data_IF_200756972614
#
_entry.id   IF_200756972614
#
_cell.length_a   1.000
_cell.length_b   1.000
_cell.length_c   1.000
_cell.angle_alpha   90.00
_cell.angle_beta   90.00
_cell.angle_gamma   90.00
#
_symmetry.space_group_name_H-M   'P 1'
#
loop_
_entity.id
_entity.type
_entity.pdbx_description
1 polymer ?
#
# COMPACT_ATOMS: atom_id res chain seq x y z
N UNK A 1 -0.11 -9.50 -2.95
CA UNK A 1 1.35 -9.50 -2.33
C UNK A 1 2.55 -8.60 -1.90
N UNK A 2 2.59 -7.92 -1.17
CA UNK A 2 3.75 -6.86 -1.35
C UNK A 2 5.21 -7.45 -1.67
N UNK A 3 5.84 -6.74 -2.37
CA UNK A 3 6.96 -7.38 -2.93
C UNK A 3 7.85 -6.30 -2.41
N UNK A 4 8.87 -7.21 -1.50
CA UNK A 4 10.29 -6.17 -1.20
C UNK A 4 11.16 -6.56 -2.27
N UNK A 5 11.95 -5.58 -2.33
CA UNK A 5 13.02 -5.95 -3.14
C UNK A 5 14.64 -5.65 -2.55
N UNK A 6 15.56 -5.99 -2.87
CA UNK A 6 16.62 -5.90 -3.10
C UNK A 6 17.70 -5.80 -3.93
N UNK A 7 18.39 -5.23 -4.58
CA UNK A 7 18.66 -4.69 -6.19
C UNK A 7 20.09 -5.74 -6.60
N UNK A 8 19.64 -7.23 -6.34
CA UNK A 8 20.66 -8.18 -6.83
C UNK A 8 19.56 -9.00 -7.81
N UNK A 9 18.32 -8.16 -7.88
CA UNK A 9 17.62 -9.39 -8.97
C UNK A 9 17.39 -8.70 -10.20
N UNK A 10 17.70 -9.16 -11.82
CA UNK A 10 16.92 -9.35 -12.80
C UNK A 10 15.61 -9.01 -13.30
N UNK A 11 15.52 -7.93 -13.26
CA UNK A 11 14.09 -7.15 -13.09
C UNK A 11 12.90 -8.05 -14.10
N UNK A 12 13.60 -8.38 -15.19
CA UNK A 12 13.05 -9.15 -16.50
C UNK A 12 12.44 -10.35 -15.93
N UNK A 13 12.06 -10.60 -14.99
CA UNK A 13 11.22 -11.84 -14.57
C UNK A 13 9.96 -11.60 -13.30
N UNK A 14 9.92 -10.21 -13.09
CA UNK A 14 8.55 -9.77 -11.75
C UNK A 14 7.58 -9.58 -12.73
N UNK A 15 6.88 -10.16 -12.28
CA UNK A 15 5.01 -10.67 -12.95
C UNK A 15 4.13 -9.68 -12.35
N UNK A 16 3.91 -8.64 -12.37
CA UNK A 16 3.04 -7.59 -11.53
C UNK A 16 1.62 -7.63 -11.80
N UNK A 17 1.34 -8.64 -12.46
CA UNK A 17 -0.18 -8.92 -12.34
C UNK A 17 -1.08 -8.70 -10.93
N UNK A 18 -0.21 -9.68 -9.94
CA UNK A 18 -0.48 -9.85 -8.91
C UNK A 18 0.05 -9.20 -7.47
N UNK A 19 0.86 -7.91 -7.97
CA UNK A 19 1.48 -6.86 -7.08
C UNK A 19 0.39 -6.47 -6.13
N UNK A 20 0.52 -6.19 -5.08
CA UNK A 20 -0.46 -4.73 -4.64
C UNK A 20 0.27 -3.73 -4.47
N UNK A 21 1.58 -3.63 -4.33
CA UNK A 21 2.60 -2.36 -3.72
C UNK A 21 3.95 -3.15 -3.96
N UNK A 22 4.85 -2.59 -3.96
CA UNK A 22 6.64 -2.49 -3.95
C UNK A 22 7.48 -1.63 -3.10
N UNK A 23 7.78 -2.56 -2.57
CA UNK A 23 8.72 -1.66 -1.27
C UNK A 23 10.09 -1.65 -1.38
N UNK A 24 10.78 -0.80 -1.62
CA UNK A 24 12.40 -1.00 -2.08
C UNK A 24 12.95 -0.30 -0.56
N UNK A 25 13.61 -1.52 -0.12
CA UNK A 25 14.59 -0.83 1.16
C UNK A 25 15.90 -1.29 0.42
N UNK A 26 16.76 -0.41 0.55
CA UNK A 26 18.32 -0.32 -0.19
C UNK A 26 18.86 -1.61 0.25
N UNK A 27 19.25 -2.11 -0.96
CA UNK A 27 19.80 -3.17 -0.40
C UNK A 27 21.11 -3.89 -0.07
N UNK A 28 21.59 -5.23 -0.02
CA UNK A 28 23.15 -5.32 -0.13
C UNK A 28 23.80 -6.23 -0.96
N UNK A 29 24.95 -5.69 -1.19
CA UNK A 29 25.62 -4.76 -1.03
C UNK A 29 25.50 -3.42 -1.39
N UNK A 30 24.97 -2.65 -2.39
CA UNK A 30 24.57 -1.65 -2.93
C UNK A 30 23.17 -1.63 -3.05
N UNK A 31 22.68 -0.03 -3.41
CA UNK A 31 21.49 0.60 -4.16
C UNK A 31 22.03 1.07 -5.15
N UNK A 32 21.51 0.69 -6.47
CA UNK A 32 21.63 1.52 -7.46
C UNK A 32 20.34 1.70 -7.75
N UNK A 33 20.46 3.63 -7.61
CA UNK A 33 19.09 4.13 -8.19
C UNK A 33 18.64 4.46 -9.44
N UNK A 34 19.34 3.68 -10.79
CA UNK A 34 19.10 3.59 -12.08
C UNK A 34 17.93 2.67 -11.89
N UNK A 35 18.31 1.15 -11.36
CA UNK A 35 17.67 0.00 -10.83
C UNK A 35 16.50 0.43 -10.34
N UNK A 36 16.28 1.48 -9.33
CA UNK A 36 15.40 2.03 -8.47
C UNK A 36 14.53 2.96 -9.41
N UNK A 37 14.64 3.51 -10.49
CA UNK A 37 13.51 4.17 -10.99
C UNK A 37 13.54 3.38 -12.07
N UNK A 38 13.62 2.23 -12.24
CA UNK A 38 13.42 0.72 -13.14
C UNK A 38 12.28 0.38 -12.52
N UNK A 39 12.17 0.03 -11.26
CA UNK A 39 11.46 -0.39 -10.90
C UNK A 39 10.08 0.18 -10.67
N UNK A 40 10.20 1.75 -10.41
CA UNK A 40 9.29 2.52 -10.55
C UNK A 40 8.26 2.81 -12.01
N UNK A 41 9.29 2.70 -13.18
CA UNK A 41 8.41 2.81 -14.20
C UNK A 41 7.84 2.00 -14.62
N UNK A 42 7.79 0.36 -13.87
CA UNK A 42 6.84 -0.35 -13.92
C UNK A 42 5.95 -0.61 -13.25
N UNK A 43 6.22 -0.16 -11.62
CA UNK A 43 4.92 -0.21 -10.96
C UNK A 43 3.59 0.96 -11.70
N UNK A 44 4.28 2.22 -12.32
CA UNK A 44 3.66 3.07 -12.94
C UNK A 44 2.67 2.38 -13.82
N UNK A 45 3.31 1.58 -14.93
CA UNK A 45 2.87 0.87 -16.12
C UNK A 45 1.66 -0.19 -15.70
N UNK A 46 2.00 -0.47 -14.40
CA UNK A 46 0.93 -2.02 -14.22
C UNK A 46 0.09 -0.78 -12.78
N UNK A 47 -0.28 0.50 -12.62
CA UNK A 47 -0.51 1.04 -11.44
C UNK A 47 -0.70 0.77 -10.26
N UNK A 48 0.47 -0.22 -9.99
CA UNK A 48 0.72 -0.94 -8.32
C UNK A 48 1.81 0.79 -7.30
N UNK A 49 1.55 0.63 -5.92
CA UNK A 49 1.72 1.33 -5.37
C UNK A 49 3.76 0.97 -5.43
N UNK A 50 4.58 2.07 -5.35
CA UNK A 50 5.58 2.35 -5.24
C UNK A 50 6.52 2.93 -4.28
N UNK A 51 6.98 2.34 -3.26
CA UNK A 51 7.87 3.17 -2.18
C UNK A 51 9.39 2.79 -1.90
N UNK A 52 10.25 4.29 -1.87
CA UNK A 52 11.31 4.00 -1.60
C UNK A 52 11.59 4.04 -0.63
N UNK A 53 11.88 2.95 0.57
CA UNK A 53 12.11 3.36 2.04
C UNK A 53 13.24 3.88 2.21
N UNK A 54 14.33 3.33 1.80
CA UNK A 54 16.17 3.40 2.43
C UNK A 54 16.83 3.19 1.04
N UNK A 55 18.05 3.74 1.29
CA UNK A 55 18.77 3.73 0.56
C UNK A 55 20.13 2.94 0.53
N UNK A 56 19.96 2.14 1.45
CA UNK A 56 21.22 1.27 1.85
C UNK A 56 22.29 1.77 2.33
N UNK A 57 23.58 1.45 2.87
CA UNK A 57 24.75 1.75 3.19
C UNK A 57 25.66 2.05 2.38
N UNK A 58 25.39 1.90 0.99
CA UNK A 58 25.86 1.70 -0.43
C UNK A 58 25.17 2.33 -1.36
N UNK A 59 25.11 3.19 -1.75
CA UNK A 59 24.15 4.22 -3.18
C UNK A 59 25.06 4.65 -4.12
N UNK A 60 24.89 3.66 -5.37
CA UNK A 60 25.14 4.13 -6.35
C UNK A 60 24.03 5.27 -7.65
N UNK A 61 24.46 6.06 -7.70
CA UNK A 61 23.85 7.90 -8.31
C UNK A 61 24.97 8.41 -9.12
N UNK A 62 24.17 7.90 -10.76
CA UNK A 62 24.63 8.84 -11.73
C UNK A 62 26.56 8.78 -11.74
N UNK A 63 26.84 6.81 -11.45
CA UNK A 63 28.00 6.35 -11.71
C UNK A 63 28.96 6.70 -10.29
N UNK A 64 28.41 7.58 -9.43
CA UNK A 64 28.93 7.88 -7.82
C UNK A 64 28.73 7.08 -7.22
N UNK A 65 29.24 6.14 -5.75
CA UNK A 65 28.90 5.54 -4.94
C UNK A 65 28.99 6.52 -3.56
N UNK A 66 28.42 6.12 -2.98
CA UNK A 66 27.81 7.03 -1.80
C UNK A 66 28.07 6.24 -0.45
N UNK A 67 28.88 5.97 0.42
CA UNK A 67 28.25 5.40 1.88
C UNK A 67 27.18 5.84 2.61
N UNK A 68 26.25 5.54 2.94
CA UNK A 68 25.13 6.63 3.65
C UNK A 68 24.97 5.96 5.17
N UNK A 69 25.46 7.12 6.06
CA UNK A 69 24.78 6.79 7.38
C UNK A 69 23.67 5.72 7.61
N UNK A 70 23.60 4.76 8.35
CA UNK A 70 21.98 4.19 8.69
C UNK A 70 20.75 5.41 9.53
N UNK A 71 21.40 5.95 10.30
CA UNK A 71 20.27 7.13 10.37
C UNK A 71 19.87 8.11 9.32
N UNK A 72 20.73 8.37 8.31
CA UNK A 72 20.33 8.81 6.99
C UNK A 72 19.68 8.22 5.94
N UNK A 73 20.01 7.09 5.97
CA UNK A 73 19.48 5.89 4.80
C UNK A 73 17.70 6.02 4.71
N UNK A 74 16.84 6.38 5.37
CA UNK A 74 15.51 6.37 5.40
C UNK A 74 14.97 7.87 4.74
N UNK A 75 16.05 8.99 5.51
CA UNK A 75 15.66 10.39 5.08
C UNK A 75 16.16 10.86 3.52
N UNK A 76 17.04 10.14 3.40
CA UNK A 76 17.73 10.08 2.15
C UNK A 76 17.04 9.73 1.02
N UNK A 77 16.19 8.59 1.14
CA UNK A 77 15.44 7.51 0.46
C UNK A 77 14.01 8.86 0.16
N UNK A 78 13.30 9.26 1.11
CA UNK A 78 12.21 10.04 0.95
C UNK A 78 12.54 11.57 0.20
N UNK A 79 13.60 11.58 0.74
CA UNK A 79 14.43 13.31 -0.20
C UNK A 79 14.90 13.10 -2.42
N UNK A 80 14.60 11.78 -2.27
CA UNK A 80 13.82 11.17 -3.61
C UNK A 80 12.86 11.67 -3.91
N UNK A 81 11.96 11.54 -3.59
CA UNK A 81 10.45 12.19 -3.77
C UNK A 81 9.90 11.49 -5.23
N UNK A 82 10.64 10.03 -5.13
CA UNK A 82 10.05 9.14 -6.52
C UNK A 82 8.92 8.06 -5.42
N UNK A 83 8.26 8.41 -4.42
CA UNK A 83 7.50 7.52 -4.35
C UNK A 83 6.11 7.67 -5.17
N UNK A 84 5.12 6.40 -5.79
CA UNK A 84 3.63 6.52 -6.80
C UNK A 84 3.12 6.08 -6.28
N UNK A 85 1.93 6.65 -6.02
CA UNK A 85 0.38 6.51 -5.45
C UNK A 85 -0.69 6.58 -6.78
N UNK A 86 -0.96 5.30 -7.11
CA UNK A 86 -1.65 4.98 -8.04
C UNK A 86 -3.22 5.53 -7.54
N UNK A 87 -3.57 5.57 -6.40
CA UNK A 87 -5.35 5.84 -6.44
C UNK A 87 -5.35 7.69 -5.96
N UNK A 88 -4.54 8.04 -6.48
CA UNK A 88 -4.80 9.73 -6.04
C UNK A 88 -6.23 10.29 -6.75
N UNK A 89 -6.66 10.32 -7.43
CA UNK A 89 -8.02 10.29 -7.45
C UNK A 89 -8.76 10.04 -6.90
N UNK A 90 -8.92 8.85 -6.50
CA UNK A 90 -9.79 8.32 -5.60
C UNK A 90 -9.60 8.89 -3.88
N UNK A 91 -8.58 9.38 -3.66
CA UNK A 91 -8.26 9.82 -2.27
C UNK A 91 -8.60 11.12 -2.30
N UNK A 92 -8.19 11.76 -3.37
CA UNK A 92 -9.03 13.46 -3.65
C UNK A 92 -10.25 13.18 -3.01
N UNK A 93 -11.20 12.60 -4.25
CA UNK A 93 -12.50 12.85 -3.73
C UNK A 93 -13.21 12.37 -2.31
N UNK A 94 -12.10 10.96 -1.68
CA UNK A 94 -12.67 10.76 -0.30
C UNK A 94 -12.45 11.78 0.80
N UNK A 95 -11.09 12.54 0.46
CA UNK A 95 -11.43 13.49 1.36
C UNK A 95 -12.00 14.74 1.42
N UNK A 96 -13.02 14.93 0.53
CA UNK A 96 -13.85 15.46 0.31
C UNK A 96 -14.99 15.25 1.69
N UNK A 97 -15.37 13.89 1.74
CA UNK A 97 -16.31 13.16 2.58
C UNK A 97 -16.07 13.25 4.06
N UNK A 98 -16.81 14.17 5.22
CA UNK A 98 -16.41 14.48 6.40
C UNK A 98 -16.50 13.04 7.34
N UNK A 99 -17.43 11.74 6.51
CA UNK A 99 -17.14 10.51 7.58
C UNK A 99 -15.80 9.97 6.98
N UNK A 100 -15.46 9.80 5.35
CA UNK A 100 -13.96 9.31 5.44
C UNK A 100 -12.90 10.03 6.08
N UNK A 101 -12.76 11.20 5.86
CA UNK A 101 -11.85 11.87 6.28
C UNK A 101 -11.45 11.92 7.60
N UNK A 102 -12.25 10.85 8.29
CA UNK A 102 -12.59 11.49 9.69
C UNK A 102 -11.29 10.08 10.29
N UNK A 103 -11.23 9.13 9.61
CA UNK A 103 -10.47 8.13 10.02
C UNK A 103 -8.88 8.54 10.12
N UNK A 104 -8.30 7.75 10.87
CA UNK A 104 -6.98 8.17 10.73
C UNK A 104 -6.64 6.37 12.16
N UNK A 105 -4.92 6.07 11.56
CA UNK A 105 -4.27 5.37 12.38
C UNK A 105 -3.85 5.89 13.69
N UNK A 106 -4.80 5.94 15.09
CA UNK A 106 -4.12 5.83 15.89
C UNK A 106 -2.90 5.23 16.69
N UNK A 107 -2.24 5.72 17.81
CA UNK A 107 -1.13 4.98 18.43
C UNK A 107 -1.21 3.65 18.23
N UNK A 108 -2.31 2.92 18.61
CA UNK A 108 -2.25 1.52 18.69
C UNK A 108 -1.86 1.10 17.80
N UNK A 109 -2.80 1.33 16.73
CA UNK A 109 -2.87 0.75 15.18
C UNK A 109 -1.26 1.14 14.73
N UNK A 110 -0.87 1.86 14.80
CA UNK A 110 0.66 2.20 14.20
C UNK A 110 1.74 1.27 15.22
N UNK A 111 1.27 1.07 16.00
CA UNK A 111 2.05 -0.16 16.89
C UNK A 111 2.26 -1.46 16.78
N UNK A 112 0.71 -2.01 16.02
CA UNK A 112 0.40 -2.96 15.45
C UNK A 112 1.16 -2.84 14.16
N UNK A 113 1.01 -1.77 13.35
CA UNK A 113 1.83 -2.18 12.06
C UNK A 113 3.09 -2.40 12.65
N UNK A 114 3.41 -1.49 13.14
CA UNK A 114 5.35 -1.76 13.47
C UNK A 114 5.67 -3.34 14.21
N UNK A 115 4.81 -3.96 14.92
CA UNK A 115 4.88 -5.05 15.55
C UNK A 115 4.89 -6.44 14.35
N UNK A 116 3.90 -6.34 13.70
CA UNK A 116 3.82 -7.64 12.45
C UNK A 116 4.13 -7.18 11.09
N UNK A 117 4.86 -6.17 11.13
CA UNK A 117 5.34 -5.74 9.44
C UNK A 117 4.66 -6.08 8.09
N UNK A 118 4.53 -5.51 7.10
CA UNK A 118 4.25 -5.04 5.97
C UNK A 118 2.93 -6.51 5.54
N UNK A 119 4.00 -7.69 5.29
CA UNK A 119 3.28 -9.26 4.52
C UNK A 119 2.14 -9.40 5.69
N UNK A 120 2.30 -9.28 6.91
CA UNK A 120 1.18 -9.44 7.76
C UNK A 120 -0.03 -9.26 7.89
N UNK A 121 -0.08 -7.93 7.30
CA UNK A 121 -0.72 -7.01 7.15
C UNK A 121 -1.86 -7.05 5.89
N UNK A 122 -0.78 -7.53 4.41
CA UNK A 122 -1.30 -7.80 3.37
C UNK A 122 -2.10 -8.85 3.89
N UNK A 123 -1.67 -9.88 4.26
CA UNK A 123 -2.06 -11.50 4.55
C UNK A 123 -3.78 -10.89 5.24
N UNK A 124 -3.64 -10.08 6.58
CA UNK A 124 -5.09 -9.86 6.85
C UNK A 124 -6.04 -9.01 5.86
N UNK A 125 -5.62 -8.26 5.03
CA UNK A 125 -6.07 -7.68 4.17
C UNK A 125 -7.08 -8.26 3.33
N UNK A 126 -6.41 -9.06 2.72
CA UNK A 126 -6.88 -10.18 1.69
C UNK A 126 -7.49 -11.54 2.73
N UNK A 127 -7.54 -11.79 3.73
CA UNK A 127 -8.65 -12.52 4.44
C UNK A 127 -9.67 -12.19 5.12
N UNK A 128 -9.34 -10.76 5.32
CA UNK A 128 -10.53 -9.87 5.16
C UNK A 128 -11.51 -9.24 4.52
N UNK A 129 -11.00 -8.82 3.00
CA UNK A 129 -11.83 -8.92 2.38
C UNK A 129 -12.42 -10.30 1.73
N UNK A 130 -11.64 -11.60 1.63
CA UNK A 130 -12.03 -12.74 1.16
C UNK A 130 -13.29 -13.19 2.19
N UNK A 131 -13.02 -13.14 3.70
CA UNK A 131 -13.88 -13.46 4.40
C UNK A 131 -15.43 -12.77 4.49
N UNK A 132 -15.00 -11.47 4.69
CA UNK A 132 -16.26 -10.24 4.79
C UNK A 132 -16.83 -9.76 3.77
N UNK A 133 -16.55 -9.47 2.45
CA UNK A 133 -16.93 -8.84 1.47
C UNK A 133 -17.20 -9.95 -0.03
N UNK A 134 -16.20 -10.57 -0.23
CA UNK A 134 -15.70 -11.71 -1.64
C UNK A 134 -17.44 -12.36 -2.20
N UNK A 135 -18.21 -12.62 -0.74
CA UNK A 135 -19.95 -13.17 -1.36
C UNK A 135 -21.07 -11.94 -1.98
N UNK A 136 -21.40 -12.36 -2.83
CA UNK A 136 -22.57 -11.91 -3.41
C UNK A 136 -23.63 -11.24 -2.50
N UNK A 137 -23.66 -12.05 -1.54
CA UNK A 137 -24.64 -11.45 -0.19
C UNK A 137 -23.70 -11.54 0.86
N UNK A 138 -23.10 -10.70 1.93
CA UNK A 138 -22.08 -11.30 2.75
C UNK A 138 -23.06 -10.79 3.64
N UNK A 139 -22.43 -12.06 5.01
CA UNK A 139 -23.07 -11.99 6.14
C UNK A 139 -23.32 -10.16 7.32
N UNK A 140 -24.50 -10.22 7.46
CA UNK A 140 -24.59 -8.64 8.06
C UNK A 140 -23.98 -7.62 7.15
N UNK A 141 -23.74 -7.60 5.82
CA UNK A 141 -23.79 -6.30 4.93
C UNK A 141 -24.23 -4.92 5.44
N UNK A 142 -23.25 -3.63 5.50
CA UNK A 142 -23.00 -2.84 5.82
C UNK A 142 -23.05 -3.00 7.43
N UNK A 143 -22.45 -3.58 8.06
CA UNK A 143 -22.26 -3.66 9.44
C UNK A 143 -21.52 -4.99 10.04
N UNK A 144 -21.07 -5.75 8.72
CA UNK A 144 -19.49 -6.76 8.88
C UNK A 144 -18.36 -6.23 8.97
N UNK A 145 -17.97 -5.03 9.03
CA UNK A 145 -16.52 -4.40 9.56
C UNK A 145 -16.54 -3.71 10.72
N UNK A 146 -15.70 -4.18 11.35
CA UNK A 146 -15.57 -3.24 13.02
C UNK A 146 -15.26 -1.68 12.54
N UNK A 147 -15.39 -1.37 13.21
CA UNK A 147 -14.86 0.50 13.09
C UNK A 147 -13.73 0.82 13.95
N UNK A 148 -13.33 -0.26 14.89
CA UNK A 148 -11.49 -0.47 15.44
C UNK A 148 -10.58 -1.42 15.47
N UNK A 149 -9.64 -2.03 16.04
CA UNK A 149 -9.54 -2.74 16.40
C UNK A 149 -8.52 -3.30 15.38
N UNK A 150 -7.99 -2.75 14.40
CA UNK A 150 -7.04 -3.28 13.33
C UNK A 150 -7.06 -2.22 12.49
N UNK A 151 -5.99 -1.99 12.00
CA UNK A 151 -6.05 -0.99 10.62
C UNK A 151 -6.21 -1.19 9.77
N UNK A 152 -6.45 -2.53 9.21
CA UNK A 152 -7.24 -2.90 7.92
C UNK A 152 -8.90 -2.66 7.98
N UNK A 153 -9.64 -2.46 9.36
CA UNK A 153 -10.85 -1.88 9.30
C UNK A 153 -10.88 -0.45 9.22
N UNK A 154 -10.23 -0.10 9.93
CA UNK A 154 -9.95 1.46 9.74
C UNK A 154 -9.65 2.52 8.06
N UNK A 155 -8.65 1.44 7.74
CA UNK A 155 -8.41 1.29 6.28
C UNK A 155 -9.71 1.26 5.34
N UNK A 156 -10.92 0.46 5.34
CA UNK A 156 -12.25 -0.11 4.89
C UNK A 156 -13.12 1.06 5.24
N UNK A 157 -12.72 1.82 6.05
CA UNK A 157 -14.06 2.98 6.27
C UNK A 157 -13.73 3.46 6.08
N UNK A 158 -12.03 4.37 5.66
CA UNK A 158 -11.67 5.07 5.36
C UNK A 158 -12.22 5.32 3.80
N UNK A 159 -11.66 4.31 3.33
CA UNK A 159 -11.40 3.83 2.07
C UNK A 159 -13.14 3.86 0.99
N UNK A 160 -14.24 3.63 2.02
CA UNK A 160 -15.25 3.02 1.31
C UNK A 160 -15.19 1.68 0.92
N UNK A 161 -14.55 0.74 1.66
CA UNK A 161 -14.43 -0.46 1.36
C UNK A 161 -14.68 -1.60 2.46
N UNK A 162 -15.68 -0.61 3.26
CA UNK A 162 -16.55 -1.41 4.47
C UNK A 162 -17.66 -2.72 4.47
N UNK A 163 -18.33 -1.99 3.11
CA UNK A 163 -19.78 -2.90 2.55
C UNK A 163 -19.90 -2.84 1.62
N UNK A 164 -21.06 -3.96 0.68
CA UNK A 164 -21.05 -3.77 -0.69
C UNK A 164 -21.82 -2.44 -1.32
N UNK A 165 -22.52 -1.62 -0.27
CA UNK A 165 -23.12 -0.43 -0.96
C UNK A 165 -21.93 0.83 -0.90
N UNK A 166 -20.74 0.93 -0.08
CA UNK A 166 -19.38 1.08 -0.12
C UNK A 166 -18.54 1.09 -1.25
N UNK A 167 -18.71 -0.29 -1.77
CA UNK A 167 -18.13 -0.29 -2.80
C UNK A 167 -18.77 -0.06 -4.33
N UNK A 168 -20.03 -0.24 -3.98
CA UNK A 168 -20.83 0.12 -5.02
C UNK A 168 -20.39 2.06 -5.62
N UNK A 169 -21.16 2.53 -4.25
CA UNK A 169 -21.00 3.80 -4.48
C UNK A 169 -19.57 4.47 -4.49
N UNK A 170 -18.23 3.64 -4.51
CA UNK A 170 -17.16 4.98 -4.32
C UNK A 170 -16.11 4.26 -5.54
N UNK A 171 -16.34 2.79 -5.80
CA UNK A 171 -15.67 2.08 -6.73
C UNK A 171 -16.13 1.50 -7.93
N UNK A 172 -17.36 1.70 -7.79
CA UNK A 172 -18.07 1.20 -8.98
C UNK A 172 -18.37 -0.07 -9.14
N UNK A 173 -18.20 -0.97 -8.38
CA UNK A 173 -18.32 -2.52 -8.08
C UNK A 173 -19.83 -2.63 -7.31
N UNK A 174 -21.01 -3.43 -8.58
CA UNK A 174 -22.03 -3.18 -8.20
C UNK A 174 -22.44 -4.68 -7.06
N UNK A 175 -23.80 -4.13 -6.20
CA UNK A 175 -23.29 -5.51 -5.39
C UNK A 175 -24.61 -6.61 -5.76
N UNK A 176 -24.35 -7.50 -5.11
CA UNK A 176 -25.09 -8.77 -5.63
C UNK A 176 -24.10 -10.18 -6.00
N UNK A 177 -23.13 -9.36 -6.65
CA UNK A 177 -22.33 -10.12 -7.48
C UNK A 177 -21.00 -10.57 -6.59
N UNK A 178 -20.46 -11.66 -6.64
CA UNK A 178 -19.03 -12.26 -5.74
C UNK A 178 -18.14 -11.37 -6.11
N UNK A 179 -17.08 -11.01 -5.67
CA UNK A 179 -16.21 -10.30 -5.83
C UNK A 179 -15.51 -10.78 -6.66
N UNK A 180 -14.34 -11.00 -8.12
CA UNK A 180 -13.47 -11.69 -8.49
C UNK A 180 -12.05 -11.51 -7.40
N UNK A 181 -11.45 -12.13 -7.85
CA UNK A 181 -10.05 -12.20 -7.28
C UNK A 181 -9.39 -10.89 -7.59
N UNK A 182 -9.27 -10.23 -8.93
CA UNK A 182 -8.79 -9.20 -9.40
C UNK A 182 -9.59 -8.12 -8.66
N UNK A 183 -10.92 -8.00 -8.69
CA UNK A 183 -11.41 -7.10 -7.54
C UNK A 183 -10.93 -7.02 -5.97
N UNK A 184 -10.82 -7.99 -5.62
CA UNK A 184 -10.13 -8.35 -4.25
C UNK A 184 -8.62 -7.37 -4.04
N UNK A 185 -7.90 -7.91 -5.28
CA UNK A 185 -6.37 -7.33 -4.97
C UNK A 185 -7.01 -5.71 -5.14
N UNK A 186 -7.66 -5.40 -6.17
CA UNK A 186 -7.82 -4.07 -6.15
C UNK A 186 -8.38 -2.87 -4.94
N UNK A 187 -9.11 -4.09 -4.25
CA UNK A 187 -9.47 -3.37 -2.94
C UNK A 187 -8.80 -3.15 -1.99
N UNK A 188 -7.65 -4.57 -2.07
CA UNK A 188 -6.12 -4.67 -0.94
C UNK A 188 -5.23 -3.38 -1.08
N UNK A 189 -5.13 -3.19 -2.70
CA UNK A 189 -3.83 -2.29 -3.14
C UNK A 189 -4.47 -0.71 -3.13
N UNK A 190 -6.03 -0.22 -2.66
CA UNK A 190 -6.65 0.70 -2.04
C UNK A 190 -6.36 0.75 -0.60
N UNK A 191 -6.30 -0.41 -0.09
CA UNK A 191 -6.42 -0.50 1.59
C UNK A 191 -5.14 -0.16 2.66
N UNK A 192 -3.96 -0.57 1.65
CA UNK A 192 -2.46 -0.89 1.76
C UNK A 192 -1.82 0.80 1.77
N UNK A 193 -2.55 1.23 0.20
CA UNK A 193 -2.40 3.02 -0.21
C UNK A 193 -2.31 3.45 1.33
N UNK A 194 -3.75 3.81 1.53
CA UNK A 194 -4.67 4.38 2.58
C UNK A 194 -3.09 4.35 4.00
N UNK A 195 -2.75 3.15 4.43
CA UNK A 195 -2.15 2.97 5.50
C UNK A 195 -0.71 3.37 5.19
N UNK A 196 -0.40 3.12 4.31
CA UNK A 196 1.13 3.90 3.58
C UNK A 196 0.84 5.63 3.85
N UNK A 197 -0.17 6.06 3.27
CA UNK A 197 -0.61 7.86 3.16
C UNK A 197 -0.67 8.06 4.78
N UNK A 198 -0.95 7.02 5.78
CA UNK A 198 -1.14 7.69 7.52
C UNK A 198 -0.05 7.30 7.79
N UNK A 199 0.80 6.55 7.38
CA UNK A 199 2.61 6.14 7.96
C UNK A 199 3.22 7.56 7.28
N UNK A 200 3.33 7.42 6.00
CA UNK A 200 4.23 8.34 5.49
C UNK A 200 3.73 9.92 5.43
N UNK A 201 2.93 10.28 5.76
CA UNK A 201 2.44 11.92 6.49
C UNK A 201 2.82 12.24 7.74
N UNK A 202 3.90 12.20 8.24
CA UNK A 202 4.30 13.17 9.15
C UNK A 202 3.81 14.16 9.06
N UNK A 203 2.77 14.47 9.88
CA UNK A 203 2.54 15.97 9.57
C UNK A 203 3.72 16.98 10.43
N UNK A 204 4.51 17.48 9.46
CA UNK A 204 5.50 18.35 10.22
C UNK A 204 5.19 19.33 11.35
#
# INVERSE_FOLDING_TARGET
MILHLSSDKPIQEICFDSIDAVFVAGALPFCDYNWVLSIRKQCIQHHCLFLFLSTGPVFIKDGKSYTIPSDLQHSQALKAQIDYYPHQALFNRLAHSTFRSSFTLRKKEKAYLNEKGWDKIDEHAHAFIKERLSLAAPKNDGKQTPMHGHPIFLAQHATGCCCRGCLEKWHHIPKGQPLSSYQQDQIVSILLEWIVRQTRCSKS
#
